data_IF_633077108758
#
_entry.id   IF_633077108758
#
_cell.length_a   1.000
_cell.length_b   1.000
_cell.length_c   1.000
_cell.angle_alpha   90.00
_cell.angle_beta   90.00
_cell.angle_gamma   90.00
#
_symmetry.space_group_name_H-M   'P 1'
#
loop_
_entity.id
_entity.type
_entity.pdbx_description
1 polymer ?
#
# COMPACT_ATOMS: atom_id res chain seq x y z
N UNK A 1 0.62 -12.96 -21.81
CA UNK A 1 -0.47 -13.17 -21.05
C UNK A 1 -1.28 -12.07 -20.80
N UNK A 2 -2.75 -12.14 -20.70
CA UNK A 2 -3.53 -10.70 -20.05
C UNK A 2 -3.65 -11.47 -19.22
N UNK A 3 -3.67 -10.36 -18.07
CA UNK A 3 -3.76 -10.70 -16.83
C UNK A 3 -5.05 -10.44 -16.62
N UNK A 4 -6.15 -11.60 -15.35
CA UNK A 4 -7.60 -11.41 -15.43
C UNK A 4 -7.70 -10.11 -14.73
N UNK A 5 -9.01 -10.00 -14.78
CA UNK A 5 -9.64 -8.54 -13.83
C UNK A 5 -9.02 -8.60 -12.45
N UNK A 6 -9.02 -7.42 -11.68
CA UNK A 6 -8.74 -7.07 -9.93
C UNK A 6 -9.93 -8.09 -9.48
N UNK A 7 -9.86 -8.74 -8.24
CA UNK A 7 -11.09 -8.89 -7.50
C UNK A 7 -11.15 -7.83 -6.86
N UNK A 8 -12.07 -7.07 -6.69
CA UNK A 8 -13.24 -5.83 -6.23
C UNK A 8 -13.99 -6.49 -4.99
N UNK A 9 -14.02 -7.38 -4.29
CA UNK A 9 -14.77 -7.90 -2.88
C UNK A 9 -14.23 -7.77 -1.76
N UNK A 10 -15.48 -7.54 -1.02
CA UNK A 10 -14.76 -7.46 0.76
C UNK A 10 -14.05 -8.75 1.35
N UNK A 11 -13.21 -8.64 1.89
CA UNK A 11 -12.82 -9.91 2.69
C UNK A 11 -11.08 -10.09 1.59
N UNK A 12 -11.67 -9.78 0.51
CA UNK A 12 -10.42 -10.08 -0.32
C UNK A 12 -9.11 -9.81 -0.29
N UNK A 13 -7.85 -11.17 -0.12
CA UNK A 13 -6.27 -10.74 -0.07
C UNK A 13 -5.54 -10.18 -1.03
N UNK A 14 -5.24 -8.98 -1.12
CA UNK A 14 -3.93 -8.19 -2.47
C UNK A 14 -2.94 -8.27 -2.05
N UNK A 15 -1.96 -9.01 -2.42
CA UNK A 15 -0.57 -9.01 -2.70
C UNK A 15 -0.28 -7.62 -3.59
N UNK A 16 0.12 -6.66 -2.96
CA UNK A 16 0.68 -5.00 -3.15
C UNK A 16 2.16 -4.78 -2.97
N UNK A 17 2.75 -4.79 -4.01
CA UNK A 17 4.03 -4.11 -4.46
C UNK A 17 4.11 -2.89 -4.57
N UNK A 18 5.32 -2.27 -3.91
CA UNK A 18 5.84 -0.90 -4.45
C UNK A 18 7.10 -0.66 -4.86
N UNK A 19 7.52 0.49 -5.11
CA UNK A 19 8.97 1.15 -6.38
C UNK A 19 9.08 2.19 -5.70
N UNK A 20 10.19 2.22 -5.56
CA UNK A 20 10.81 3.61 -5.30
C UNK A 20 10.95 4.31 -6.67
N UNK A 21 11.08 5.82 -7.21
CA UNK A 21 10.81 6.68 -8.07
C UNK A 21 12.00 6.52 -8.29
N UNK A 22 12.24 6.26 -10.03
CA UNK A 22 13.54 6.14 -10.76
C UNK A 22 13.92 5.11 -10.73
N UNK A 23 13.79 4.28 -9.49
CA UNK A 23 14.58 2.58 -8.90
C UNK A 23 15.03 3.15 -7.67
N UNK A 24 15.36 4.51 -7.54
CA UNK A 24 15.98 4.84 -5.67
C UNK A 24 15.09 4.06 -4.94
N UNK A 25 15.78 3.90 -3.29
CA UNK A 25 15.82 3.85 -2.15
C UNK A 25 13.88 4.22 -1.94
N UNK A 26 13.30 3.45 -1.32
CA UNK A 26 11.84 3.20 -0.83
C UNK A 26 11.70 4.20 0.06
N UNK A 27 12.99 4.48 1.12
CA UNK A 27 13.10 5.00 2.62
C UNK A 27 14.16 5.49 2.79
N UNK A 28 15.01 6.91 2.74
CA UNK A 28 16.10 7.08 3.12
C UNK A 28 16.58 6.50 4.43
N UNK A 29 15.80 6.16 5.46
CA UNK A 29 16.16 5.82 6.90
C UNK A 29 14.98 5.15 7.41
N UNK A 30 15.20 5.36 9.01
CA UNK A 30 14.05 4.21 9.46
C UNK A 30 13.30 5.34 9.93
N UNK A 31 13.32 6.59 9.84
CA UNK A 31 12.22 7.48 10.30
C UNK A 31 11.30 7.49 9.09
N UNK A 32 11.50 7.74 8.41
CA UNK A 32 10.99 7.48 7.12
C UNK A 32 10.19 7.04 6.82
N UNK A 33 10.78 5.61 6.86
CA UNK A 33 10.16 4.10 6.67
C UNK A 33 9.18 3.77 7.79
N UNK A 34 9.61 4.39 9.40
CA UNK A 34 8.09 4.50 10.26
C UNK A 34 7.35 5.45 10.24
N UNK A 35 7.30 6.40 9.42
CA UNK A 35 6.60 8.01 9.03
C UNK A 35 5.68 7.34 8.41
N UNK A 36 6.22 6.42 6.69
CA UNK A 36 5.24 6.01 5.98
C UNK A 36 4.31 4.65 6.24
N UNK A 37 4.49 3.92 7.61
CA UNK A 37 3.79 2.84 8.01
C UNK A 37 3.09 3.62 8.79
N UNK A 38 2.99 4.81 9.80
CA UNK A 38 2.24 5.35 10.68
C UNK A 38 1.30 6.12 9.32
N UNK A 39 1.23 6.98 8.75
CA UNK A 39 0.78 7.16 7.52
C UNK A 39 -0.79 6.13 6.73
N UNK A 40 0.21 5.24 6.65
CA UNK A 40 -0.29 4.18 5.70
C UNK A 40 -1.62 3.69 6.67
N UNK A 41 -0.83 3.32 7.83
CA UNK A 41 -1.78 2.76 8.59
C UNK A 41 -3.21 3.62 9.15
N UNK A 42 -3.08 4.89 9.33
CA UNK A 42 -3.91 6.04 9.16
C UNK A 42 -5.01 6.08 7.98
N UNK A 43 -4.39 5.72 7.12
CA UNK A 43 -5.27 6.11 5.58
C UNK A 43 -6.18 4.61 6.04
N UNK A 44 -5.51 3.59 6.10
CA UNK A 44 -6.24 1.72 6.26
C UNK A 44 -7.07 1.85 7.22
N UNK A 45 -7.27 2.83 8.22
CA UNK A 45 -8.28 2.64 9.01
C UNK A 45 -9.35 3.61 9.46
N UNK A 46 -8.94 4.43 8.01
CA UNK A 46 -9.83 5.72 7.77
C UNK A 46 -10.80 4.84 6.76
N UNK A 47 -10.61 4.25 5.83
CA UNK A 47 -11.19 3.57 4.17
C UNK A 47 -11.59 2.44 5.11
N UNK A 48 -11.46 1.80 6.19
CA UNK A 48 -12.78 0.66 6.67
C UNK A 48 -13.66 1.17 7.01
N UNK A 49 -14.02 2.85 7.34
CA UNK A 49 -15.24 2.89 8.09
C UNK A 49 -15.81 3.94 7.08
N UNK A 50 -15.56 3.51 5.58
CA UNK A 50 -16.56 4.26 4.46
C UNK A 50 -17.12 2.96 3.61
N UNK A 51 -17.10 2.30 3.87
CA UNK A 51 -18.18 1.04 3.35
C UNK A 51 -20.08 0.99 3.69
#
# INVERSE_FOLDING_TARGET
MPRGARLDAPGTLHHVIIRGIERGAIFTDDEDRKEFMRRTGTLAKRWRGRS
#
